data_IF_285100703839
#
_entry.id   IF_285100703839
#
_cell.length_a   1.000
_cell.length_b   1.000
_cell.length_c   1.000
_cell.angle_alpha   90.00
_cell.angle_beta   90.00
_cell.angle_gamma   90.00
#
_symmetry.space_group_name_H-M   'P 1'
#
loop_
_entity.id
_entity.type
_entity.pdbx_description
1 polymer ?
#
# COMPACT_ATOMS: atom_id res chain seq x y z
N UNK A 1 -5.64 6.15 -0.56
CA UNK A 1 -3.73 5.20 -0.72
C UNK A 1 -3.03 5.70 -2.07
N UNK A 2 -3.82 5.19 -3.16
CA UNK A 2 -3.10 5.46 -4.25
C UNK A 2 -2.64 6.85 -4.96
N UNK A 3 -3.77 7.59 -4.22
CA UNK A 3 -2.95 9.00 -4.61
C UNK A 3 -2.24 9.44 -3.47
N UNK A 4 -2.01 8.98 -2.41
CA UNK A 4 -0.56 8.97 -1.59
C UNK A 4 0.32 7.89 -1.63
N UNK A 5 0.09 6.95 -2.49
CA UNK A 5 1.52 6.13 -3.03
C UNK A 5 2.28 7.29 -4.14
N UNK A 6 1.52 7.96 -4.91
CA UNK A 6 1.97 8.47 -6.41
C UNK A 6 2.99 9.68 -5.34
N UNK A 7 2.52 10.37 -4.28
CA UNK A 7 3.90 10.92 -3.56
C UNK A 7 5.20 10.49 -3.37
N UNK A 8 5.31 9.04 -3.01
CA UNK A 8 6.46 8.22 -2.83
C UNK A 8 7.50 8.11 -3.80
N UNK A 9 6.91 8.61 -5.60
CA UNK A 9 7.47 8.13 -6.34
C UNK A 9 7.02 6.53 -7.68
N UNK A 10 5.39 6.28 -6.22
CA UNK A 10 4.96 4.87 -7.84
C UNK A 10 5.54 5.00 -9.04
N UNK A 11 5.43 3.77 -9.47
CA UNK A 11 5.75 3.99 -10.85
C UNK A 11 4.28 4.02 -11.63
N UNK A 12 3.68 5.16 -12.72
CA UNK A 12 2.78 5.14 -13.44
C UNK A 12 1.92 3.74 -13.63
N UNK A 13 2.82 2.85 -13.71
CA UNK A 13 2.28 1.44 -14.39
C UNK A 13 1.07 0.93 -13.28
N UNK A 14 1.92 0.93 -12.11
CA UNK A 14 0.91 0.15 -11.16
C UNK A 14 -0.03 1.28 -10.09
N UNK A 15 -0.31 2.48 -10.16
CA UNK A 15 -0.70 3.35 -10.11
C UNK A 15 -2.32 3.13 -10.77
N UNK A 16 -1.94 2.91 -12.05
CA UNK A 16 -3.25 2.63 -13.31
C UNK A 16 -3.64 1.08 -12.85
N UNK A 17 -2.29 0.12 -12.61
CA UNK A 17 -3.51 -1.37 -12.23
C UNK A 17 -4.04 -1.34 -11.06
N UNK A 18 -3.88 -0.28 -9.97
CA UNK A 18 -4.29 -0.49 -8.80
C UNK A 18 -5.67 0.40 -8.87
N UNK A 19 -5.91 1.67 -9.84
CA UNK A 19 -6.85 2.13 -10.26
C UNK A 19 -7.96 0.86 -10.75
N UNK A 20 -7.31 -0.27 -11.78
CA UNK A 20 -8.22 -0.78 -12.70
C UNK A 20 -8.85 -1.95 -11.71
N UNK A 21 -8.29 -2.54 -10.43
CA UNK A 21 -8.95 -3.31 -9.68
C UNK A 21 -9.85 -2.15 -8.94
N UNK A 22 -9.47 -1.30 -8.61
CA UNK A 22 -10.72 -0.40 -7.55
C UNK A 22 -11.69 -0.04 -8.75
N UNK A 23 -11.61 -0.07 -9.58
CA UNK A 23 -12.66 0.26 -10.86
C UNK A 23 -13.56 -1.66 -10.77
N UNK A 24 -12.82 -2.78 -10.95
CA UNK A 24 -13.69 -3.89 -10.89
C UNK A 24 -13.87 -4.20 -9.68
N UNK A 25 -13.99 -3.54 -8.47
CA UNK A 25 -14.17 -3.39 -7.15
C UNK A 25 -13.47 -4.84 -6.57
N UNK A 26 -12.15 -4.78 -7.02
CA UNK A 26 -11.28 -6.03 -6.46
C UNK A 26 -10.15 -5.66 -5.50
N UNK A 27 -10.84 -5.18 -4.13
CA UNK A 27 -10.44 -4.11 -3.60
C UNK A 27 -8.90 -5.01 -2.80
N UNK A 28 -9.08 -6.37 -2.67
CA UNK A 28 -8.01 -7.01 -2.22
C UNK A 28 -6.98 -6.78 -2.95
N UNK A 29 -7.06 -6.77 -4.29
CA UNK A 29 -5.79 -6.97 -5.34
C UNK A 29 -5.50 -5.45 -5.63
N UNK A 30 -6.23 -4.83 -5.26
CA UNK A 30 -5.89 -2.87 -5.22
C UNK A 30 -4.93 -2.57 -4.51
N UNK A 31 -5.33 -3.04 -2.84
CA UNK A 31 -4.74 -2.65 -1.55
C UNK A 31 -3.17 -3.63 -1.80
N UNK A 32 -3.54 -4.89 -2.01
CA UNK A 32 -1.91 -5.88 -2.56
C UNK A 32 -1.06 -5.20 -3.16
N UNK A 33 -1.49 -4.63 -4.47
CA UNK A 33 -0.75 -4.22 -5.39
C UNK A 33 -0.32 -2.31 -5.21
N UNK A 34 -0.76 -1.94 -4.40
CA UNK A 34 -0.29 -0.40 -3.13
C UNK A 34 1.18 -1.05 -2.66
N UNK A 35 0.79 -2.02 -1.73
CA UNK A 35 1.47 -2.61 -0.50
C UNK A 35 2.86 -3.25 -1.09
N UNK A 36 2.92 -3.88 -1.68
CA UNK A 36 4.15 -4.88 -2.60
C UNK A 36 4.75 -3.52 -3.07
N UNK A 37 4.19 -2.65 -4.13
CA UNK A 37 4.80 -1.85 -4.50
C UNK A 37 5.79 -0.86 -3.79
N UNK A 38 5.19 -0.33 -2.88
CA UNK A 38 5.93 0.42 -1.76
C UNK A 38 7.13 -0.73 -1.57
N UNK A 39 6.79 -1.90 -1.06
CA UNK A 39 8.15 -2.57 -0.76
C UNK A 39 9.38 -2.53 -1.68
N UNK A 40 8.75 -3.37 -2.61
CA UNK A 40 9.44 -3.84 -4.08
C UNK A 40 10.78 -2.49 -4.34
N UNK A 41 10.15 -1.06 -4.45
CA UNK A 41 10.86 0.13 -4.82
C UNK A 41 11.06 1.01 -3.63
N UNK A 42 11.67 -0.19 -2.28
CA UNK A 42 12.02 0.28 -1.03
C UNK A 42 11.91 1.89 -0.89
N UNK A 43 10.41 2.37 -1.00
CA UNK A 43 10.18 3.29 -0.97
C UNK A 43 9.71 3.71 0.76
N UNK A 44 10.47 4.68 1.51
CA UNK A 44 10.21 5.09 2.43
C UNK A 44 8.38 5.42 2.83
N UNK A 45 8.35 4.85 3.91
CA UNK A 45 6.86 5.66 4.36
C UNK A 45 6.90 6.18 6.05
N UNK A 46 5.78 7.19 6.57
CA UNK A 46 5.80 7.27 7.53
C UNK A 46 5.26 6.64 8.41
N UNK A 47 4.78 6.55 10.05
CA UNK A 47 4.33 5.76 10.71
C UNK A 47 2.59 5.99 10.50
N UNK A 48 2.46 7.80 10.11
CA UNK A 48 0.91 7.41 9.75
C UNK A 48 0.16 6.86 8.68
N UNK A 49 1.16 6.53 7.32
CA UNK A 49 0.89 5.73 6.47
C UNK A 49 0.72 4.16 6.81
N UNK A 50 1.67 3.46 7.68
CA UNK A 50 1.91 2.25 7.72
C UNK A 50 0.38 1.94 8.78
N UNK A 51 0.33 2.75 9.55
CA UNK A 51 -0.87 2.95 10.50
C UNK A 51 -2.22 3.16 9.17
N UNK A 52 -2.42 3.57 8.43
CA UNK A 52 -3.28 3.54 7.33
C UNK A 52 -3.41 2.55 6.41
N UNK A 53 -2.79 1.84 6.43
CA UNK A 53 -2.30 0.26 5.82
C UNK A 53 -3.09 -0.44 6.84
N UNK A 54 -2.52 -0.72 7.75
CA UNK A 54 -3.63 -1.44 9.05
C UNK A 54 -5.37 -1.30 9.12
N UNK A 55 -5.43 0.12 8.83
CA UNK A 55 -6.67 0.09 9.18
C UNK A 55 -7.48 0.53 8.16
N UNK A 56 -7.05 -0.23 7.05
CA UNK A 56 -7.66 -0.44 5.57
C UNK A 56 -7.73 -2.04 5.79
N UNK A 57 -6.73 -2.96 6.40
CA UNK A 57 -6.48 -4.29 6.30
C UNK A 57 -7.49 -4.63 7.04
N UNK A 58 -7.76 -4.04 8.52
CA UNK A 58 -8.44 -4.36 9.24
C UNK A 58 -10.08 -3.88 8.76
N UNK A 59 -10.20 -2.84 8.01
CA UNK A 59 -11.73 -2.67 7.49
C UNK A 59 -11.87 -3.93 6.06
N UNK A 60 -10.97 -4.94 5.38
CA UNK A 60 -11.20 -5.61 4.68
C UNK A 60 -10.97 -7.04 5.43
N UNK A 61 -11.21 -7.67 6.77
CA UNK A 61 -10.84 -8.79 7.50
C UNK A 61 -9.49 -9.51 7.23
N UNK A 62 -8.16 -8.56 6.75
CA UNK A 62 -7.03 -9.03 6.59
C UNK A 62 -6.14 -8.84 7.91
N UNK A 63 -5.37 -10.01 8.42
CA UNK A 63 -4.45 -9.68 9.95
C UNK A 63 -3.07 -8.88 9.19
N UNK A 64 -2.93 -7.74 10.06
CA UNK A 64 -1.63 -6.85 8.91
C UNK A 64 -0.39 -8.04 9.53
N UNK A 65 -0.41 -9.21 9.96
CA UNK A 65 1.01 -9.75 10.72
C UNK A 65 1.13 -10.28 8.42
N UNK A 66 0.61 -10.17 7.90
CA UNK A 66 0.55 -10.45 6.40
C UNK A 66 1.20 -9.33 5.74
N UNK A 67 1.28 -8.42 6.32
CA UNK A 67 2.04 -6.99 6.00
C UNK A 67 3.07 -6.59 7.04
N UNK A 68 3.86 -7.29 7.62
CA UNK A 68 5.08 -7.04 8.49
C UNK A 68 6.24 -5.98 7.88
N UNK A 69 6.31 -7.00 6.80
CA UNK A 69 7.10 -6.59 6.44
C UNK A 69 7.60 -4.98 5.49
N UNK A 70 5.94 -4.28 5.97
CA UNK A 70 6.08 -2.58 5.44
C UNK A 70 6.85 -2.02 6.24
N UNK A 71 6.72 -2.55 7.95
CA UNK A 71 7.93 -2.29 8.72
C UNK A 71 8.97 -1.68 8.62
N UNK A 72 10.02 -2.49 7.62
CA UNK A 72 11.14 -2.08 7.16
C UNK A 72 11.09 -0.97 6.72
N UNK A 73 10.15 -0.29 5.99
CA UNK A 73 10.23 0.86 4.96
C UNK A 73 9.61 2.47 5.85
N UNK A 74 9.57 1.75 7.16
CA UNK A 74 9.13 3.15 8.03
C UNK A 74 10.63 4.02 8.24
N UNK A 75 10.63 5.19 8.05
CA UNK A 75 11.25 6.21 8.17
C UNK A 75 12.35 6.17 9.55
N UNK A 76 13.43 5.99 9.95
CA UNK A 76 13.76 5.96 10.80
C UNK A 76 14.02 7.75 10.67
N UNK A 77 13.62 8.33 11.18
CA UNK A 77 14.08 9.69 11.89
C UNK A 77 14.98 9.28 13.12
#
# INVERSE_FOLDING_TARGET
MIERSKVFGSSEVYVKQACEFLDHREHGLCFDTVVMQLYESDLAISDDYYNLIGEIANKMDVEMQYYSFMESLIAKN
#
